data_IF_379526128800
#
_entry.id   IF_379526128800
#
_cell.length_a   1.000
_cell.length_b   1.000
_cell.length_c   1.000
_cell.angle_alpha   90.00
_cell.angle_beta   90.00
_cell.angle_gamma   90.00
#
_symmetry.space_group_name_H-M   'P 1'
#
loop_
_entity.id
_entity.type
_entity.pdbx_description
1 polymer ?
#
# COMPACT_ATOMS: atom_id res chain seq x y z
N UNK A 1 -26.07 28.09 20.73
CA UNK A 1 -24.73 28.97 20.58
C UNK A 1 -23.69 27.43 20.93
N UNK A 2 -23.76 26.78 19.52
CA UNK A 2 -23.34 25.40 19.53
C UNK A 2 -23.08 25.18 18.02
N UNK A 3 -21.70 25.89 17.55
CA UNK A 3 -21.65 25.43 16.27
C UNK A 3 -20.66 25.90 15.66
N UNK A 4 -19.68 26.54 16.63
CA UNK A 4 -18.12 27.37 15.96
C UNK A 4 -16.72 26.52 16.13
N UNK A 5 -16.64 25.02 16.35
CA UNK A 5 -15.62 24.17 16.98
C UNK A 5 -15.88 23.22 16.56
N UNK A 6 -16.35 23.11 15.20
CA UNK A 6 -16.18 21.99 14.57
C UNK A 6 -15.32 22.24 13.09
N UNK A 7 -15.19 23.90 12.50
CA UNK A 7 -14.49 24.01 11.45
C UNK A 7 -12.91 24.01 11.52
N UNK A 8 -12.52 24.03 12.45
CA UNK A 8 -10.85 24.26 13.18
C UNK A 8 -10.80 22.56 13.17
N UNK A 9 -11.08 21.68 13.78
CA UNK A 9 -10.96 20.57 13.84
C UNK A 9 -11.16 19.73 12.32
N UNK A 10 -11.35 20.21 11.42
CA UNK A 10 -11.65 19.72 10.18
C UNK A 10 -10.58 20.26 9.31
N UNK A 11 -10.28 21.12 9.28
CA UNK A 11 -9.13 21.44 8.67
C UNK A 11 -7.89 20.99 8.74
N UNK A 12 -7.98 20.89 10.33
CA UNK A 12 -6.55 19.87 11.10
C UNK A 12 -6.19 18.45 10.58
N UNK A 13 -7.17 18.03 10.66
CA UNK A 13 -7.50 16.90 10.09
C UNK A 13 -6.93 16.75 8.40
N UNK A 14 -7.73 17.35 7.67
CA UNK A 14 -7.12 17.76 6.39
C UNK A 14 -5.71 17.69 6.29
N UNK A 15 -4.91 18.20 6.96
CA UNK A 15 -3.17 18.25 6.44
C UNK A 15 -3.06 16.80 7.08
N UNK A 16 -2.98 16.56 8.04
CA UNK A 16 -3.09 14.96 7.89
C UNK A 16 -3.37 13.92 7.20
N UNK A 17 -4.77 14.14 6.24
CA UNK A 17 -4.71 13.51 5.71
C UNK A 17 -3.98 13.58 4.33
N UNK A 18 -3.69 14.72 3.89
CA UNK A 18 -2.96 15.33 2.75
C UNK A 18 -1.62 15.00 2.54
N UNK A 19 -0.75 14.61 3.81
CA UNK A 19 0.25 14.03 4.19
C UNK A 19 0.36 12.66 4.11
N UNK A 20 -0.42 11.94 4.32
CA UNK A 20 -1.09 10.57 3.91
C UNK A 20 -0.74 10.10 2.75
N UNK A 21 -1.86 11.00 2.03
CA UNK A 21 -1.96 10.66 0.41
C UNK A 21 -0.80 11.04 -0.49
N UNK A 22 0.62 11.81 0.05
CA UNK A 22 1.46 12.47 -0.42
C UNK A 22 2.62 11.58 -0.14
N UNK A 23 2.54 10.54 0.58
CA UNK A 23 3.32 9.41 0.73
C UNK A 23 3.38 8.28 -0.63
N UNK A 24 4.86 8.17 -0.78
CA UNK A 24 4.67 7.21 -2.26
C UNK A 24 4.77 5.64 -1.40
N UNK A 25 3.78 4.81 -1.82
CA UNK A 25 3.46 3.72 -1.84
C UNK A 25 4.32 2.47 -1.24
N UNK A 26 5.66 2.61 -2.39
CA UNK A 26 6.92 2.31 -2.40
C UNK A 26 8.11 2.32 -1.50
N UNK A 27 8.69 3.58 -1.25
CA UNK A 27 9.16 4.33 -1.00
C UNK A 27 9.37 4.71 0.80
N UNK A 28 8.48 5.64 0.66
CA UNK A 28 7.64 6.15 2.05
C UNK A 28 6.90 5.17 3.15
N UNK A 29 6.42 4.30 2.19
CA UNK A 29 5.17 3.00 3.52
C UNK A 29 5.91 1.69 3.88
N UNK A 30 6.42 1.26 5.10
CA UNK A 30 7.20 0.66 5.73
C UNK A 30 6.45 -1.32 4.80
N UNK A 31 7.48 -1.85 4.65
CA UNK A 31 7.35 -3.37 3.90
C UNK A 31 7.33 -4.72 4.78
N UNK A 32 6.70 -5.90 4.87
CA UNK A 32 6.92 -6.40 6.01
C UNK A 32 7.98 -7.08 5.29
N UNK A 33 8.77 -7.32 4.58
CA UNK A 33 10.59 -8.14 4.84
C UNK A 33 11.40 -7.30 4.70
N UNK A 34 11.08 -5.96 5.04
CA UNK A 34 12.45 -5.40 5.76
C UNK A 34 13.11 -4.64 4.53
N UNK A 35 13.24 -5.25 3.56
CA UNK A 35 14.03 -4.68 2.24
C UNK A 35 13.54 -3.18 1.68
N UNK A 36 14.16 -2.26 2.29
CA UNK A 36 13.91 -1.45 1.77
C UNK A 36 14.56 -0.63 0.75
N UNK A 37 14.14 -1.25 -0.61
CA UNK A 37 15.26 -0.60 -1.58
C UNK A 37 14.45 0.97 -1.66
N UNK A 38 15.41 2.05 -1.59
CA UNK A 38 15.24 3.11 -1.76
C UNK A 38 15.33 3.16 -3.43
N UNK A 39 14.35 3.28 -3.92
CA UNK A 39 14.26 3.24 -5.56
C UNK A 39 14.59 5.11 -5.61
N UNK A 40 14.27 5.47 -5.18
CA UNK A 40 14.44 7.46 -5.27
C UNK A 40 15.58 7.90 -5.26
N UNK A 41 16.99 7.33 -4.77
CA UNK A 41 18.25 7.50 -4.35
C UNK A 41 19.28 6.47 -5.13
N UNK A 42 18.85 5.29 -5.60
CA UNK A 42 19.41 4.21 -6.28
C UNK A 42 19.35 4.36 -8.15
N UNK A 43 20.64 3.82 -8.58
CA UNK A 43 20.34 3.68 -9.98
C UNK A 43 20.40 2.07 -10.16
N UNK A 44 19.25 1.56 -10.19
CA UNK A 44 18.56 0.09 -9.88
C UNK A 44 20.47 -0.18 -11.86
N UNK A 45 20.77 -1.60 -11.86
CA UNK A 45 21.09 -1.76 -13.09
C UNK A 45 20.20 -3.02 -13.18
N UNK A 46 19.57 -3.33 -14.64
CA UNK A 46 18.98 -4.54 -15.27
C UNK A 46 19.41 -5.32 -14.21
N UNK A 47 20.88 -6.06 -14.20
CA UNK A 47 20.82 -7.18 -13.15
C UNK A 47 20.24 -7.94 -11.83
N UNK A 48 20.02 -6.40 -11.09
CA UNK A 48 19.02 -6.79 -9.95
C UNK A 48 17.63 -7.05 -10.10
N UNK A 49 17.02 -7.10 -11.38
CA UNK A 49 15.56 -7.97 -11.89
C UNK A 49 15.97 -9.23 -11.65
N UNK A 50 15.04 -10.21 -11.75
CA UNK A 50 14.65 -11.72 -12.15
C UNK A 50 14.88 -11.91 -13.89
N UNK A 51 15.69 -12.97 -13.98
CA UNK A 51 15.66 -13.24 -15.43
C UNK A 51 14.90 -13.05 -16.24
N UNK A 52 13.31 -13.23 -16.20
CA UNK A 52 12.14 -12.99 -16.86
C UNK A 52 12.43 -11.20 -16.85
N UNK A 53 12.53 -10.21 -16.36
CA UNK A 53 12.32 -9.23 -15.98
C UNK A 53 13.36 -8.64 -17.22
N UNK A 54 14.35 -8.87 -16.74
CA UNK A 54 15.68 -8.58 -17.81
C UNK A 54 15.01 -8.56 -19.48
N UNK A 55 14.62 -9.60 -19.66
CA UNK A 55 14.63 -10.20 -21.53
C UNK A 55 13.49 -9.26 -21.33
N UNK A 56 12.79 -8.32 -21.04
CA UNK A 56 11.36 -7.24 -21.18
C UNK A 56 12.57 -6.06 -21.19
N UNK A 57 13.20 -5.88 -20.42
CA UNK A 57 13.89 -4.38 -20.14
C UNK A 57 14.62 -4.48 -21.71
N UNK A 58 15.34 -6.08 -22.05
CA UNK A 58 16.34 -5.68 -22.83
C UNK A 58 15.43 -5.96 -24.52
N UNK A 59 14.49 -6.21 -24.55
CA UNK A 59 13.69 -6.31 -25.83
C UNK A 59 13.43 -4.78 -25.88
N UNK A 60 12.88 -4.06 -24.79
CA UNK A 60 12.61 -2.91 -25.10
C UNK A 60 14.20 -1.71 -25.18
N UNK A 61 15.31 -1.85 -25.18
CA UNK A 61 16.06 -1.28 -25.31
C UNK A 61 16.74 -1.55 -26.50
N UNK A 62 16.26 -2.99 -27.23
CA UNK A 62 16.46 -3.56 -28.44
C UNK A 62 16.36 -2.57 -29.73
N UNK A 63 17.50 -2.33 -30.12
CA UNK A 63 17.78 -1.17 -31.30
C UNK A 63 18.39 0.23 -31.08
N UNK A 64 18.30 0.91 -29.74
CA UNK A 64 18.66 2.26 -28.84
C UNK A 64 20.50 1.87 -29.36
N UNK A 65 20.80 3.39 -29.53
CA UNK A 65 21.75 3.51 -29.37
C UNK A 65 22.81 3.56 -28.22
N UNK A 66 24.23 3.46 -27.88
CA UNK A 66 24.34 3.01 -26.47
C UNK A 66 24.45 4.78 -25.34
N UNK A 67 24.07 5.48 -26.08
CA UNK A 67 23.90 6.93 -25.14
C UNK A 67 22.25 6.66 -24.90
N UNK A 68 21.38 6.57 -25.79
CA UNK A 68 20.21 6.44 -25.32
C UNK A 68 19.33 5.43 -24.51
N UNK A 69 20.74 4.21 -24.34
CA UNK A 69 19.95 3.03 -23.52
C UNK A 69 20.71 3.28 -21.94
N UNK A 70 21.94 4.31 -21.96
CA UNK A 70 22.35 4.43 -20.35
C UNK A 70 21.49 5.59 -19.69
N UNK A 71 20.92 6.56 -20.83
CA UNK A 71 19.66 7.52 -20.01
C UNK A 71 18.23 6.59 -19.54
N UNK A 72 17.77 5.86 -20.38
CA UNK A 72 16.73 4.80 -20.49
C UNK A 72 16.54 3.79 -19.70
N UNK A 73 17.75 2.68 -19.49
CA UNK A 73 17.60 1.72 -18.89
C UNK A 73 17.16 1.93 -17.14
N UNK A 74 17.98 2.60 -16.32
CA UNK A 74 17.89 3.40 -15.10
C UNK A 74 16.13 3.28 -14.91
N UNK A 75 15.37 4.18 -15.78
CA UNK A 75 13.83 4.25 -16.01
C UNK A 75 13.22 3.42 -16.24
N UNK A 76 13.81 2.15 -16.88
CA UNK A 76 12.67 0.91 -17.58
C UNK A 76 12.94 -0.38 -15.91
N UNK A 77 13.89 0.08 -15.14
CA UNK A 77 13.92 -0.74 -14.10
C UNK A 77 13.68 -0.02 -13.25
N UNK A 78 13.50 1.21 -12.88
CA UNK A 78 12.94 1.65 -11.61
C UNK A 78 11.53 1.19 -11.99
N UNK A 79 10.95 1.61 -13.22
CA UNK A 79 9.58 1.37 -13.32
C UNK A 79 9.11 0.03 -13.06
N UNK A 80 10.04 -0.74 -13.49
CA UNK A 80 9.62 -2.64 -13.69
C UNK A 80 9.89 -2.96 -11.63
N UNK A 81 11.04 -2.58 -10.94
CA UNK A 81 10.98 -2.48 -9.32
C UNK A 81 9.61 -2.13 -8.70
N UNK A 82 9.39 -0.58 -9.65
CA UNK A 82 7.70 -0.22 -8.66
C UNK A 82 6.73 -1.11 -9.20
N UNK A 83 7.01 -1.89 -9.75
CA UNK A 83 5.49 -2.78 -10.94
C UNK A 83 5.91 -4.18 -9.42
N UNK A 84 7.04 -4.63 -9.20
CA UNK A 84 7.33 -6.10 -9.05
C UNK A 84 6.77 -5.89 -6.81
N UNK A 85 7.04 -4.70 -6.73
CA UNK A 85 7.21 -3.96 -5.37
C UNK A 85 5.86 -4.53 -5.23
N UNK A 86 5.08 -3.05 -5.70
CA UNK A 86 3.68 -3.16 -5.50
C UNK A 86 2.84 -4.24 -5.59
N UNK A 87 3.10 -5.36 -6.74
CA UNK A 87 2.39 -6.31 -6.68
C UNK A 87 2.78 -7.31 -5.80
N UNK A 88 4.34 -7.81 -4.92
CA UNK A 88 4.64 -8.05 -3.80
C UNK A 88 3.99 -7.68 -2.63
N UNK A 89 3.71 -6.11 -2.61
CA UNK A 89 3.04 -5.85 -1.24
C UNK A 89 1.74 -5.67 -1.35
N UNK A 90 0.58 -6.07 -2.43
CA UNK A 90 -0.68 -6.60 -2.61
C UNK A 90 -0.34 -7.90 -2.06
N UNK A 91 0.24 -8.70 -2.29
CA UNK A 91 0.78 -10.28 -1.84
C UNK A 91 0.61 -10.12 -0.24
N UNK A 92 1.70 -9.56 0.52
CA UNK A 92 2.46 -9.94 1.98
C UNK A 92 1.86 -8.69 2.81
N UNK A 93 1.23 -7.70 2.56
CA UNK A 93 0.93 -6.64 3.17
C UNK A 93 2.09 -5.80 3.13
N UNK A 94 1.83 -4.72 3.72
CA UNK A 94 2.63 -3.67 4.41
C UNK A 94 2.76 -3.83 6.11
N UNK A 95 4.07 -3.08 6.15
CA UNK A 95 4.84 -3.37 7.58
C UNK A 95 4.06 -2.93 8.44
N UNK A 96 4.34 -3.67 9.88
CA UNK A 96 3.37 -2.91 11.46
C UNK A 96 3.40 -1.56 11.25
N UNK A 97 4.44 -0.82 11.51
CA UNK A 97 4.47 0.74 11.19
C UNK A 97 3.84 1.67 10.29
N UNK A 98 3.16 0.71 9.18
CA UNK A 98 2.56 1.54 8.14
C UNK A 98 1.53 2.13 8.76
N UNK A 99 1.03 3.58 8.38
CA UNK A 99 -0.51 3.68 8.28
C UNK A 99 -1.78 2.83 8.42
N UNK A 100 -2.50 2.98 8.82
CA UNK A 100 -4.02 2.09 8.69
C UNK A 100 -4.84 2.47 7.14
N UNK A 101 -4.40 3.50 6.85
CA UNK A 101 -4.84 3.51 5.21
C UNK A 101 -3.98 2.81 4.09
N UNK A 102 -2.80 2.81 4.84
CA UNK A 102 -2.20 1.87 3.44
C UNK A 102 -2.33 0.61 3.86
N UNK A 103 -2.51 -0.04 4.94
CA UNK A 103 -2.72 -1.46 5.26
C UNK A 103 -4.04 -1.98 4.49
N UNK A 104 -5.21 -0.88 4.91
CA UNK A 104 -6.45 -1.03 4.32
C UNK A 104 -6.18 -0.97 2.73
N UNK A 105 -5.14 -0.38 2.45
CA UNK A 105 -5.20 -0.27 0.75
C UNK A 105 -4.66 -1.45 0.47
N UNK A 106 -3.86 -1.98 1.30
CA UNK A 106 -2.98 -3.16 0.47
C UNK A 106 -3.64 -4.18 1.13
N UNK A 107 -4.95 -4.23 1.67
CA UNK A 107 -5.60 -5.53 2.14
C UNK A 107 -6.94 -5.66 1.20
N UNK A 108 -7.42 -4.61 0.49
CA UNK A 108 -8.34 -4.38 -0.55
C UNK A 108 -7.46 -5.26 -1.59
N UNK A 109 -6.29 -4.50 -2.25
CA UNK A 109 -5.47 -5.40 -3.20
C UNK A 109 -5.30 -6.40 -3.12
N UNK A 110 -5.49 -7.28 -1.93
CA UNK A 110 -5.04 -8.60 -1.58
C UNK A 110 -6.43 -9.29 -1.44
N UNK A 111 -7.06 -9.49 -1.01
CA UNK A 111 -8.81 -8.95 -1.21
C UNK A 111 -9.34 -9.58 -2.79
N UNK A 112 -8.80 -8.27 -3.71
CA UNK A 112 -9.41 -8.40 -4.82
C UNK A 112 -8.68 -9.66 -5.94
N UNK A 113 -7.14 -9.48 -5.75
CA UNK A 113 -6.33 -10.25 -6.10
C UNK A 113 -7.11 -12.02 -6.07
N UNK A 114 -7.09 -12.29 -4.72
CA UNK A 114 -7.91 -13.20 -4.30
C UNK A 114 -9.10 -14.16 -5.18
N UNK A 115 -9.61 -13.20 -5.05
CA UNK A 115 -11.27 -12.97 -5.67
C UNK A 115 -11.02 -13.27 -7.80
N UNK A 116 -10.20 -12.46 -8.22
CA UNK A 116 -9.22 -12.69 -9.44
C UNK A 116 -9.01 -14.08 -9.32
N UNK A 117 -8.27 -14.71 -9.06
CA UNK A 117 -7.68 -16.06 -8.58
C UNK A 117 -8.44 -16.99 -8.67
N UNK A 118 -9.39 -16.77 -8.11
CA UNK A 118 -10.97 -17.68 -7.42
C UNK A 118 -11.49 -17.98 -8.92
N UNK A 119 -12.25 -16.44 -9.34
CA UNK A 119 -12.66 -16.56 -11.07
C UNK A 119 -11.97 -17.55 -12.01
N UNK A 120 -10.37 -16.94 -11.99
CA UNK A 120 -9.60 -17.82 -12.90
C UNK A 120 -9.70 -19.43 -12.69
N UNK A 121 -9.92 -19.77 -11.25
CA UNK A 121 -9.72 -21.23 -11.20
C UNK A 121 -11.43 -22.02 -11.78
N UNK A 122 -12.59 -21.14 -11.20
CA UNK A 122 -13.90 -21.67 -11.79
C UNK A 122 -14.02 -21.61 -12.92
N UNK A 123 -13.62 -20.65 -14.03
CA UNK A 123 -13.34 -20.78 -15.12
C UNK A 123 -12.57 -21.45 -16.03
N UNK A 124 -11.38 -22.13 -15.31
CA UNK A 124 -10.89 -22.93 -15.52
C UNK A 124 -11.45 -24.65 -15.37
N UNK A 125 -12.18 -24.63 -14.96
CA UNK A 125 -13.13 -25.75 -14.14
C UNK A 125 -14.43 -25.99 -15.30
N UNK A 126 -14.83 -24.48 -15.57
CA UNK A 126 -16.00 -24.52 -16.53
C UNK A 126 -15.62 -24.90 -17.87
N UNK A 127 -14.19 -24.67 -18.52
CA UNK A 127 -13.59 -24.80 -19.59
C UNK A 127 -13.01 -25.91 -19.72
N UNK A 128 -12.88 -26.80 -18.59
CA UNK A 128 -12.75 -28.37 -18.77
C UNK A 128 -13.50 -29.33 -19.71
N UNK A 129 -12.89 -29.75 -21.02
CA UNK A 129 -13.81 -30.49 -21.32
C UNK A 129 -12.97 -32.15 -21.70
N UNK A 130 -14.11 -33.17 -21.72
CA UNK A 130 -13.18 -34.66 -22.51
C UNK A 130 -13.70 -35.17 -23.89
N UNK A 131 -13.44 -35.40 -24.49
CA UNK A 131 -14.08 -36.38 -25.90
C UNK A 131 -14.72 -37.51 -25.45
N UNK A 132 -15.43 -37.81 -26.18
CA UNK A 132 -16.51 -39.42 -26.02
C UNK A 132 -16.52 -39.22 -27.67
N UNK A 133 -16.65 -40.68 -27.62
CA UNK A 133 -17.08 -41.36 -29.30
C UNK A 133 -18.27 -41.53 -29.02
N UNK A 134 -18.97 -40.83 -30.22
CA UNK A 134 -20.02 -40.46 -30.46
C UNK A 134 -20.39 -41.45 -31.96
N UNK A 135 -21.71 -42.24 -32.39
CA UNK A 135 -21.30 -42.60 -33.40
C UNK A 135 -22.39 -41.35 -34.16
N UNK A 136 -21.62 -41.30 -36.00
CA UNK A 136 -22.54 -39.93 -36.26
C UNK A 136 -22.95 -40.77 -37.56
N UNK A 137 -24.75 -40.84 -37.80
CA UNK A 137 -25.35 -41.26 -38.46
C UNK A 137 -25.24 -40.81 -39.80
N UNK A 138 -24.38 -39.52 -40.06
CA UNK A 138 -24.42 -38.97 -41.42
C UNK A 138 -23.33 -39.46 -41.76
N UNK A 139 -22.40 -39.38 -41.24
CA UNK A 139 -20.96 -40.01 -41.82
C UNK A 139 -20.58 -41.82 -41.39
N UNK A 140 -21.16 -42.28 -40.90
CA UNK A 140 -21.24 -43.90 -40.48
C UNK A 140 -19.81 -44.00 -39.86
N UNK A 141 -19.44 -42.91 -38.81
CA UNK A 141 -18.13 -43.06 -37.91
C UNK A 141 -18.26 -42.79 -36.60
N UNK A 142 -17.35 -42.89 -35.70
CA UNK A 142 -17.58 -42.49 -34.20
C UNK A 142 -16.42 -41.39 -34.58
N UNK A 143 -16.92 -40.13 -34.12
CA UNK A 143 -16.19 -39.54 -33.79
C UNK A 143 -16.46 -38.78 -32.54
N UNK A 144 -15.22 -38.28 -32.16
CA UNK A 144 -14.91 -37.51 -30.83
C UNK A 144 -16.10 -36.25 -30.74
N UNK A 145 -16.52 -36.55 -29.63
CA UNK A 145 -17.61 -34.78 -29.48
C UNK A 145 -17.37 -34.86 -28.07
N UNK A 146 -16.91 -33.23 -28.21
CA UNK A 146 -16.68 -32.24 -26.86
C UNK A 146 -17.60 -32.08 -25.79
N UNK A 147 -17.58 -32.92 -24.55
CA UNK A 147 -18.21 -33.18 -23.82
C UNK A 147 -17.94 -32.65 -22.31
N UNK A 148 -18.61 -31.11 -21.78
CA UNK A 148 -18.05 -30.82 -20.79
C UNK A 148 -17.70 -31.63 -19.34
N UNK A 149 -16.62 -31.45 -18.80
CA UNK A 149 -16.36 -32.45 -17.54
C UNK A 149 -16.91 -31.95 -16.39
N UNK A 150 -17.99 -31.18 -16.41
CA UNK A 150 -18.75 -31.16 -14.79
C UNK A 150 -20.04 -31.26 -15.54
N UNK A 151 -21.22 -31.56 -14.61
CA UNK A 151 -22.30 -31.70 -14.38
C UNK A 151 -23.11 -30.49 -14.62
N UNK A 152 -24.19 -30.43 -15.71
CA UNK A 152 -25.01 -28.71 -15.56
C UNK A 152 -25.25 -28.02 -14.31
N UNK A 153 -25.73 -28.58 -13.37
CA UNK A 153 -25.77 -28.29 -11.94
C UNK A 153 -24.49 -27.42 -11.67
N UNK A 154 -23.38 -27.91 -11.83
CA UNK A 154 -22.62 -27.67 -11.06
C UNK A 154 -21.76 -26.49 -11.60
N UNK A 155 -22.11 -26.45 -13.45
CA UNK A 155 -21.63 -25.30 -14.20
C UNK A 155 -22.74 -24.04 -13.93
N UNK A 156 -23.62 -24.22 -13.67
CA UNK A 156 -24.66 -23.25 -12.77
C UNK A 156 -24.03 -23.05 -11.93
N UNK A 157 -24.11 -23.16 -10.53
CA UNK A 157 -22.42 -23.77 -9.58
C UNK A 157 -22.08 -22.58 -9.46
N UNK A 158 -20.98 -22.78 -10.75
CA UNK A 158 -19.67 -22.00 -10.99
C UNK A 158 -19.96 -20.73 -11.48
N UNK A 159 -20.93 -20.86 -12.35
CA UNK A 159 -21.24 -19.43 -13.21
C UNK A 159 -21.63 -18.43 -12.12
N UNK A 160 -22.47 -18.70 -11.56
CA UNK A 160 -23.23 -18.16 -9.74
C UNK A 160 -22.01 -17.55 -8.96
N UNK A 161 -21.20 -18.55 -8.93
CA UNK A 161 -19.68 -18.05 -7.93
C UNK A 161 -19.25 -16.95 -8.49
N UNK A 162 -19.05 -17.20 -10.21
CA UNK A 162 -18.29 -16.06 -10.61
C UNK A 162 -19.23 -15.02 -10.83
N UNK A 163 -20.39 -14.78 -11.33
CA UNK A 163 -21.24 -13.45 -10.82
C UNK A 163 -20.99 -13.09 -9.70
N UNK A 164 -21.19 -13.70 -8.31
CA UNK A 164 -21.15 -13.10 -7.19
C UNK A 164 -19.49 -12.27 -6.98
N UNK A 165 -18.25 -13.36 -7.08
CA UNK A 165 -17.13 -12.81 -7.13
C UNK A 165 -17.00 -11.28 -7.64
N UNK A 166 -17.43 -11.40 -9.08
CA UNK A 166 -17.37 -10.27 -10.14
C UNK A 166 -18.23 -9.01 -9.42
N UNK A 167 -19.23 -9.17 -8.71
CA UNK A 167 -19.82 -8.18 -8.10
C UNK A 167 -19.19 -7.87 -6.86
N UNK A 168 -18.68 -8.72 -5.71
CA UNK A 168 -17.68 -8.19 -4.79
C UNK A 168 -16.30 -7.63 -5.17
N UNK A 169 -15.72 -7.57 -6.47
CA UNK A 169 -14.27 -7.14 -7.08
C UNK A 169 -15.10 -5.72 -7.23
N UNK A 170 -16.03 -5.54 -8.18
CA UNK A 170 -16.70 -4.50 -8.53
C UNK A 170 -17.44 -3.09 -6.94
N UNK A 171 -17.24 -3.66 -6.42
CA UNK A 171 -17.73 -3.17 -4.66
C UNK A 171 -16.24 -2.61 -3.99
N UNK A 172 -15.53 -3.13 -4.30
CA UNK A 172 -13.96 -2.87 -3.55
C UNK A 172 -12.53 -1.99 -4.49
N UNK A 173 -13.16 -1.90 -6.13
CA UNK A 173 -12.68 -1.63 -7.48
C UNK A 173 -12.99 -1.74 -8.50
N UNK A 174 -13.16 -0.83 -9.38
CA UNK A 174 -13.87 -0.30 -10.57
C UNK A 174 -12.27 -1.29 -11.43
N UNK A 175 -13.16 -0.94 -12.75
CA UNK A 175 -12.62 -1.43 -13.92
C UNK A 175 -11.51 -0.74 -14.61
N UNK A 176 -11.51 0.62 -14.23
CA UNK A 176 -10.48 1.61 -14.58
C UNK A 176 -9.22 1.85 -13.19
N UNK A 177 -9.15 1.25 -12.33
CA UNK A 177 -9.10 0.83 -10.88
C UNK A 177 -8.66 2.39 -10.10
N UNK A 178 -9.64 2.89 -10.11
CA UNK A 178 -10.40 3.11 -8.88
C UNK A 178 -11.29 3.03 -7.68
N UNK A 179 -11.32 3.28 -6.78
CA UNK A 179 -12.11 2.24 -5.41
C UNK A 179 -13.66 2.23 -6.07
N UNK A 180 -14.09 1.23 -5.54
CA UNK A 180 -16.21 0.62 -5.64
C UNK A 180 -16.57 1.16 -4.11
N UNK A 181 -17.64 1.22 -4.35
CA UNK A 181 -18.06 2.02 -3.05
C UNK A 181 -17.89 1.59 -1.57
N UNK A 182 -17.51 0.17 -1.78
CA UNK A 182 -17.34 -0.09 -0.53
C UNK A 182 -15.52 0.01 -0.28
N UNK A 183 -14.97 -0.20 -1.13
CA UNK A 183 -13.45 0.60 -1.06
C UNK A 183 -13.39 1.85 -0.67
N UNK A 184 -14.26 2.37 -1.72
CA UNK A 184 -13.79 4.49 -1.14
C UNK A 184 -14.03 4.40 0.67
N UNK A 185 -15.08 3.69 1.08
CA UNK A 185 -15.67 3.69 2.17
C UNK A 185 -14.97 2.87 3.67
N UNK A 186 -14.36 1.85 3.17
CA UNK A 186 -12.99 1.04 3.89
C UNK A 186 -12.09 2.84 3.80
N UNK A 187 -11.62 2.41 3.02
CA UNK A 187 -10.10 3.50 2.67
C UNK A 187 -10.77 5.46 3.34
N UNK A 188 -12.03 5.26 3.32
CA UNK A 188 -12.11 6.91 4.10
C UNK A 188 -12.05 6.87 5.69
N UNK A 189 -12.31 5.57 6.20
CA UNK A 189 -12.50 5.64 7.35
C UNK A 189 -10.74 5.00 7.86
N UNK A 190 -10.24 4.36 7.11
CA UNK A 190 -8.94 3.87 7.40
C UNK A 190 -7.82 5.53 7.28
N UNK A 191 -8.28 6.28 6.00
CA UNK A 191 -7.75 7.96 6.19
C UNK A 191 -8.19 8.42 7.57
N UNK A 192 -9.28 8.55 8.15
CA UNK A 192 -9.61 9.13 9.29
C UNK A 192 -8.76 8.51 10.63
N UNK A 193 -8.77 7.40 10.76
CA UNK A 193 -8.01 6.94 11.69
C UNK A 193 -6.53 7.03 11.55
N UNK A 194 -6.11 6.81 10.67
CA UNK A 194 -4.69 7.36 10.64
C UNK A 194 -4.45 9.19 10.29
N UNK A 195 -4.96 10.04 10.29
CA UNK A 195 -4.74 11.13 10.08
C UNK A 195 -5.07 11.57 11.98
N UNK A 196 -6.26 10.81 12.25
CA UNK A 196 -5.85 11.27 14.29
C UNK A 196 -4.80 10.78 14.62
N UNK A 197 -4.00 9.23 14.64
CA UNK A 197 -2.82 8.48 14.86
C UNK A 197 -2.21 9.61 14.91
N UNK A 198 -1.50 10.44 13.56
CA UNK A 198 -0.68 11.18 13.23
C UNK A 198 -0.97 12.46 14.18
N UNK A 199 -1.96 12.98 14.01
CA UNK A 199 -2.31 14.00 15.01
C UNK A 199 -1.64 13.93 16.36
N UNK A 200 -2.22 12.86 16.89
CA UNK A 200 -1.91 12.34 18.22
C UNK A 200 -0.68 12.24 18.26
N UNK A 201 0.62 11.56 17.50
CA UNK A 201 1.47 11.32 17.61
C UNK A 201 2.33 12.74 17.71
N UNK A 202 1.97 13.65 16.66
CA UNK A 202 2.90 14.94 16.58
C UNK A 202 2.65 15.97 17.75
N UNK A 203 1.32 15.75 18.37
CA UNK A 203 0.96 17.12 19.81
C UNK A 203 1.72 16.34 20.60
N UNK A 204 1.83 14.53 21.28
CA UNK A 204 3.02 13.90 21.70
C UNK A 204 4.33 14.44 21.81
N UNK A 205 4.91 14.70 20.29
CA UNK A 205 6.15 15.22 20.75
C UNK A 205 6.07 16.83 20.24
N UNK A 206 5.02 17.70 20.32
CA UNK A 206 5.23 18.72 20.64
C UNK A 206 5.07 19.14 22.45
N UNK A 207 4.31 18.45 23.03
CA UNK A 207 4.31 18.29 24.11
C UNK A 207 5.66 18.13 25.43
N UNK A 208 6.55 16.37 24.82
CA UNK A 208 7.58 16.43 24.91
C UNK A 208 8.68 17.21 24.51
N UNK A 209 8.48 17.93 23.60
CA UNK A 209 9.81 18.92 23.31
C UNK A 209 9.43 20.40 24.39
N UNK A 210 8.23 20.56 24.49
CA UNK A 210 7.98 21.86 25.31
C UNK A 210 8.13 21.61 26.66
N UNK A 211 8.14 20.00 27.15
CA UNK A 211 8.43 19.45 28.67
C UNK A 211 10.20 19.58 29.03
N UNK A 212 10.63 19.23 27.72
CA UNK A 212 12.06 19.17 27.71
C UNK A 212 12.63 20.39 27.52
N UNK A 213 12.00 21.27 27.20
CA UNK A 213 12.56 23.12 27.20
C UNK A 213 12.18 23.79 28.58
N UNK A 214 11.16 23.81 28.99
CA UNK A 214 10.04 23.84 30.63
C UNK A 214 11.69 23.37 31.65
N UNK A 215 11.76 21.64 31.97
CA UNK A 215 12.68 21.27 32.40
C UNK A 215 14.06 22.01 32.29
N UNK A 216 14.99 22.33 31.37
CA UNK A 216 16.27 23.11 30.94
C UNK A 216 15.81 24.34 31.55
N UNK A 217 14.89 25.16 31.12
CA UNK A 217 14.63 26.38 31.85
C UNK A 217 15.12 26.47 33.72
N UNK A 218 14.06 25.39 34.09
CA UNK A 218 14.15 25.07 34.90
C UNK A 218 15.29 24.95 36.47
N UNK A 219 16.17 23.83 35.66
CA UNK A 219 17.57 23.65 36.41
C UNK A 219 18.01 25.14 35.75
N UNK A 220 18.27 25.65 34.80
CA UNK A 220 19.14 26.77 34.80
C UNK A 220 18.48 28.55 35.87
N UNK A 221 17.48 28.49 36.28
CA UNK A 221 16.63 29.45 37.21
C UNK A 221 17.40 28.68 38.50
N UNK A 222 17.17 27.39 38.83
CA UNK A 222 17.91 27.17 39.91
C UNK A 222 19.51 27.20 39.82
N UNK A 223 20.33 27.14 38.76
CA UNK A 223 21.80 27.47 39.16
C UNK A 223 22.22 28.72 39.34
N UNK A 224 21.15 29.62 38.70
CA UNK A 224 21.09 31.07 38.86
C UNK A 224 20.70 31.77 40.35
N UNK A 225 19.95 31.13 40.96
CA UNK A 225 19.17 31.34 42.12
C UNK A 225 20.22 30.86 43.01
N UNK A 226 21.02 29.40 42.86
CA UNK A 226 22.44 28.89 43.67
C UNK A 226 23.48 29.96 43.81
N UNK A 227 23.69 30.33 42.62
CA UNK A 227 25.03 31.44 42.52
C UNK A 227 24.52 32.52 43.23
N UNK A 228 23.10 33.04 43.45
CA UNK A 228 22.72 34.22 43.70
C UNK A 228 23.13 34.29 44.86
N UNK A 229 22.37 33.65 45.92
CA UNK A 229 22.69 32.89 47.36
C UNK A 229 23.70 32.70 47.51
N UNK A 230 24.91 31.72 46.84
CA UNK A 230 26.23 31.97 47.15
C UNK A 230 26.91 33.74 47.15
N UNK A 231 26.53 34.16 46.45
CA UNK A 231 27.05 35.78 46.26
C UNK A 231 26.52 36.35 47.43
N UNK A 232 25.34 36.38 47.77
CA UNK A 232 24.75 37.15 49.02
C UNK A 232 25.56 36.90 49.83
N UNK A 233 25.76 35.72 50.44
CA UNK A 233 26.38 35.39 51.65
C UNK A 233 27.93 35.84 51.65
N UNK A 234 28.29 36.06 50.61
CA UNK A 234 29.72 36.73 50.22
C UNK A 234 30.22 38.11 50.51
N UNK A 235 28.77 39.00 50.90
CA UNK A 235 28.80 40.50 50.50
C UNK A 235 28.78 41.37 51.85
N UNK A 236 30.30 41.80 51.91
CA UNK A 236 29.80 42.40 53.28
C UNK A 236 28.85 43.33 53.93
N UNK A 237 28.66 42.65 54.92
CA UNK A 237 27.40 43.28 55.75
C UNK A 237 26.09 42.20 55.61
N UNK A 238 26.04 41.49 55.00
CA UNK A 238 24.67 39.86 55.43
C UNK A 238 24.99 39.75 56.69
N UNK A 239 23.43 40.15 57.00
CA UNK A 239 22.96 39.51 58.72
C UNK A 239 23.51 38.19 59.00
N UNK A 240 24.20 37.60 60.15
CA UNK A 240 24.69 36.68 60.63
C UNK A 240 23.52 35.97 61.06
#
# INVERSE_FOLDING_TARGET
MADDNTTDNDTDLQTYSDRILSMDPIDDVPSTGGHFVNLKNSTPSIEALAPEHQREIQDQLFGLSPAEREEREPELVRAKFRQVLAISRGQTGVGETATQFHKEMSEIAGEFRQMHDQIAYFQKQLDRVHFENRFNDQTGKNEPVEVPSLSAERRRGYAANIADLKRRQRLLMNEDGSFGIEGAKRLQRAMDQSARTLKRVDEERAIAAEAKRRAAEMVREERINTLAHARAKMLPGGPR
#
